data_IF_156818133962
#
_entry.id   IF_156818133962
#
_cell.length_a   1.000
_cell.length_b   1.000
_cell.length_c   1.000
_cell.angle_alpha   90.00
_cell.angle_beta   90.00
_cell.angle_gamma   90.00
#
_symmetry.space_group_name_H-M   'P 1'
#
loop_
_entity.id
_entity.type
_entity.pdbx_description
1 polymer ?
#
# COMPACT_ATOMS: atom_id res chain seq x y z
N UNK A 1 26.01 -1.64 10.46
CA UNK A 1 24.92 -0.42 10.38
C UNK A 1 23.92 -1.02 11.68
N UNK A 2 23.04 -0.46 12.08
CA UNK A 2 21.92 -0.77 13.37
C UNK A 2 20.84 0.07 12.84
N UNK A 3 20.19 -0.31 12.91
CA UNK A 3 18.81 0.31 12.96
C UNK A 3 17.69 -0.40 14.06
N UNK A 4 16.62 0.25 14.30
CA UNK A 4 15.70 0.73 15.53
C UNK A 4 14.26 0.52 14.88
N UNK A 5 13.87 -0.77 14.65
CA UNK A 5 11.98 -0.96 14.36
C UNK A 5 11.24 -0.88 15.10
N UNK A 6 10.42 -0.01 15.73
CA UNK A 6 9.40 0.30 16.71
C UNK A 6 7.56 0.32 16.37
N UNK A 7 7.80 -0.52 16.49
CA UNK A 7 5.90 -1.07 16.68
C UNK A 7 5.19 -0.49 17.81
N UNK A 8 4.11 0.20 17.77
CA UNK A 8 3.05 0.33 18.98
C UNK A 8 1.85 0.14 18.14
N UNK A 9 1.11 -0.46 19.09
CA UNK A 9 0.11 -1.13 18.94
C UNK A 9 -1.30 -0.42 20.06
N UNK A 10 -2.17 0.27 19.28
CA UNK A 10 -3.44 0.75 19.93
C UNK A 10 -4.78 -0.37 19.73
N UNK A 11 -4.68 -1.01 20.54
CA UNK A 11 -6.06 -1.76 20.38
C UNK A 11 -7.08 -0.86 20.51
N UNK A 12 -8.51 -1.55 19.72
CA UNK A 12 -9.56 -0.63 19.55
C UNK A 12 -9.97 -1.36 20.82
N UNK A 13 -10.75 -0.20 21.96
CA UNK A 13 -11.82 -0.73 22.99
C UNK A 13 -12.47 -1.55 22.50
N UNK A 14 -12.08 -2.72 23.32
CA UNK A 14 -13.82 -3.74 23.14
C UNK A 14 -13.43 -4.97 22.03
N UNK A 15 -12.61 -4.83 21.92
CA UNK A 15 -12.11 -5.64 20.32
C UNK A 15 -11.52 -6.77 21.31
N UNK A 16 -12.17 -8.25 20.94
CA UNK A 16 -11.90 -9.42 21.62
C UNK A 16 -10.58 -9.72 21.25
N UNK A 17 -10.21 -11.36 22.13
CA UNK A 17 -8.87 -11.46 21.65
C UNK A 17 -8.24 -12.07 20.50
N UNK A 18 -9.85 -13.16 20.13
CA UNK A 18 -9.86 -13.47 18.49
C UNK A 18 -9.19 -12.26 17.74
N UNK A 19 -10.03 -11.35 18.15
CA UNK A 19 -10.16 -10.23 16.68
C UNK A 19 -8.94 -9.71 16.81
N UNK A 20 -8.23 -9.61 17.60
CA UNK A 20 -7.06 -8.83 17.57
C UNK A 20 -5.99 -9.96 17.19
N UNK A 21 -6.10 -11.36 17.45
CA UNK A 21 -5.08 -12.11 16.90
C UNK A 21 -5.28 -12.17 15.65
N UNK A 22 -6.32 -11.50 14.60
CA UNK A 22 -6.62 -12.23 13.39
C UNK A 22 -6.11 -10.74 13.22
N UNK A 23 -6.26 -9.41 13.33
CA UNK A 23 -5.96 -7.81 13.15
C UNK A 23 -4.23 -8.54 12.93
N UNK A 24 -3.25 -8.99 13.81
CA UNK A 24 -1.73 -9.40 13.44
C UNK A 24 -1.67 -10.16 12.82
N UNK A 25 -2.51 -11.38 12.80
CA UNK A 25 -1.79 -12.32 11.72
C UNK A 25 -2.38 -11.52 10.38
N UNK A 26 -3.43 -10.91 10.13
CA UNK A 26 -3.73 -10.42 8.42
C UNK A 26 -2.45 -9.25 8.74
N UNK A 27 -1.97 -8.57 9.65
CA UNK A 27 -0.48 -7.55 9.25
C UNK A 27 0.72 -8.05 8.86
N UNK A 28 1.07 -9.10 9.78
CA UNK A 28 2.12 -10.13 8.90
C UNK A 28 2.23 -10.52 7.70
N UNK A 29 1.01 -11.22 7.18
CA UNK A 29 0.65 -11.69 5.78
C UNK A 29 0.67 -10.43 4.92
N UNK A 30 0.48 -9.25 5.34
CA UNK A 30 0.38 -8.06 4.22
C UNK A 30 2.05 -7.62 4.05
N UNK A 31 2.39 -7.65 5.31
CA UNK A 31 3.60 -6.93 5.41
C UNK A 31 4.88 -8.68 4.72
N UNK A 32 4.77 -9.56 5.08
CA UNK A 32 5.13 -10.72 3.70
C UNK A 32 5.19 -10.10 2.56
N UNK A 33 3.90 -9.93 2.04
CA UNK A 33 3.73 -9.95 0.79
C UNK A 33 4.16 -8.99 0.46
N UNK A 34 4.17 -7.77 1.47
CA UNK A 34 4.86 -6.09 0.80
C UNK A 34 6.36 -6.31 0.94
N UNK A 35 6.64 -7.49 1.41
CA UNK A 35 8.48 -7.67 1.37
C UNK A 35 8.56 -8.25 0.00
N UNK A 36 8.17 -9.25 -0.75
CA UNK A 36 7.84 -10.35 -1.65
C UNK A 36 8.32 -9.27 -2.76
N UNK A 37 6.85 -8.10 -2.91
CA UNK A 37 6.90 -7.72 -4.05
C UNK A 37 7.81 -6.61 -3.99
N UNK A 38 8.88 -5.86 -2.57
CA UNK A 38 9.66 -4.95 -2.62
C UNK A 38 10.81 -5.72 -3.31
N UNK A 39 10.95 -6.77 -2.85
CA UNK A 39 12.40 -7.32 -3.05
C UNK A 39 12.60 -8.02 -5.14
N UNK A 40 11.23 -8.40 -5.38
CA UNK A 40 11.00 -8.38 -7.06
C UNK A 40 11.04 -7.37 -7.52
N UNK A 41 10.66 -6.17 -7.41
CA UNK A 41 11.06 -5.05 -7.93
C UNK A 41 12.18 -4.08 -7.68
N UNK A 42 12.96 -4.31 -6.40
CA UNK A 42 13.92 -3.47 -6.18
C UNK A 42 15.48 -4.39 -5.46
N UNK A 43 16.61 -4.11 -6.32
CA UNK A 43 17.36 -4.62 -5.22
C UNK A 43 17.37 -3.17 -3.79
N UNK A 44 17.12 -3.81 -2.98
CA UNK A 44 17.09 -3.44 -1.52
C UNK A 44 18.46 -2.90 -0.86
N UNK A 45 19.57 -3.63 -1.55
CA UNK A 45 20.91 -2.71 -1.34
C UNK A 45 21.01 -1.12 -1.74
N UNK A 46 20.97 -1.17 -3.11
CA UNK A 46 20.26 0.17 -3.78
C UNK A 46 19.60 0.88 -3.29
N UNK A 47 18.31 0.73 -3.07
CA UNK A 47 17.35 1.30 -3.29
C UNK A 47 17.11 2.24 -1.28
N UNK A 48 17.79 1.04 -0.39
CA UNK A 48 18.36 1.75 0.97
C UNK A 48 19.10 2.88 0.72
N UNK A 49 19.85 2.83 0.06
CA UNK A 49 20.90 4.14 0.00
C UNK A 49 20.45 5.25 -0.33
N UNK A 50 19.08 5.12 -1.00
CA UNK A 50 18.26 6.58 -1.47
C UNK A 50 17.29 6.86 -0.06
N UNK A 51 16.69 6.13 0.78
CA UNK A 51 16.08 6.60 1.61
C UNK A 51 15.14 5.56 1.90
N UNK A 52 14.38 5.89 3.18
CA UNK A 52 13.63 5.23 3.68
C UNK A 52 12.10 4.50 2.81
N UNK A 53 11.68 3.95 3.15
CA UNK A 53 10.45 3.68 2.34
C UNK A 53 8.70 3.63 3.34
N UNK A 54 8.41 4.58 2.52
CA UNK A 54 6.68 4.58 3.14
C UNK A 54 5.51 4.07 2.91
N UNK A 55 5.20 3.35 3.58
CA UNK A 55 4.06 2.61 3.11
C UNK A 55 2.80 3.41 4.31
N UNK A 56 1.39 2.97 3.15
CA UNK A 56 0.12 3.62 3.92
C UNK A 56 -0.45 2.29 4.16
N UNK A 57 -0.19 1.48 5.26
CA UNK A 57 -1.12 0.22 5.54
C UNK A 57 -2.56 0.40 5.71
N UNK A 58 -3.30 -0.46 5.04
CA UNK A 58 -4.54 -0.90 5.10
C UNK A 58 -5.21 0.64 5.20
N UNK A 59 -4.88 1.90 3.89
CA UNK A 59 -5.83 3.06 3.91
C UNK A 59 -7.11 2.60 3.02
N UNK A 60 -8.05 3.01 3.43
CA UNK A 60 -9.31 2.78 3.10
C UNK A 60 -10.21 4.41 3.56
N UNK A 61 -11.40 4.76 2.52
CA UNK A 61 -12.27 5.40 2.85
C UNK A 61 -13.47 5.04 2.10
N UNK A 62 -14.54 5.86 2.61
CA UNK A 62 -16.01 5.68 2.39
C UNK A 62 -16.39 5.88 0.91
N UNK A 63 -16.94 5.03 0.06
CA UNK A 63 -16.98 5.99 -1.39
C UNK A 63 -17.56 7.46 -1.46
N UNK A 64 -18.25 7.65 -0.59
CA UNK A 64 -19.32 9.39 -0.57
C UNK A 64 -17.96 10.40 -0.40
N UNK A 65 -16.60 10.06 -0.03
CA UNK A 65 -16.13 10.93 0.67
C UNK A 65 -14.67 10.89 -0.55
N UNK A 66 -14.61 9.72 -1.71
CA UNK A 66 -13.72 9.85 -2.41
C UNK A 66 -13.57 10.52 -3.40
N UNK A 67 -14.28 11.61 -3.59
CA UNK A 67 -14.31 12.34 -5.23
C UNK A 67 -14.26 14.13 -4.55
N UNK A 68 -13.43 14.60 -5.20
CA UNK A 68 -13.12 16.47 -4.65
C UNK A 68 -13.25 16.40 -3.28
N UNK A 69 -13.30 15.39 -1.97
CA UNK A 69 -13.04 15.43 -0.88
C UNK A 69 -11.68 16.90 -0.28
N UNK A 70 -11.91 17.46 0.88
CA UNK A 70 -10.72 17.75 1.51
C UNK A 70 -9.85 16.44 1.47
N UNK A 71 -10.38 15.43 2.09
CA UNK A 71 -9.16 13.92 2.19
C UNK A 71 -8.18 14.33 1.19
N UNK A 72 -8.86 14.44 -0.32
CA UNK A 72 -7.75 14.04 -1.47
C UNK A 72 -6.47 15.19 -1.06
N UNK A 73 -7.34 16.35 -0.74
CA UNK A 73 -5.90 17.36 -0.72
C UNK A 73 -4.79 18.01 0.59
N UNK A 74 -5.43 17.08 1.57
CA UNK A 74 -4.72 16.52 2.95
C UNK A 74 -3.95 15.54 2.65
N UNK A 75 -4.52 14.09 2.17
CA UNK A 75 -3.14 13.57 1.42
C UNK A 75 -2.31 14.01 0.66
N UNK A 76 -2.57 14.93 -0.34
CA UNK A 76 -1.21 15.58 -1.43
C UNK A 76 -0.78 16.05 -0.93
N UNK A 77 -0.89 17.25 0.42
CA UNK A 77 -0.39 17.96 1.15
C UNK A 77 0.48 17.45 1.92
N UNK A 78 -0.05 16.05 2.49
CA UNK A 78 0.86 15.67 3.41
C UNK A 78 1.57 14.48 2.82
N UNK A 79 1.82 14.21 1.19
CA UNK A 79 2.57 13.79 0.75
C UNK A 79 4.09 14.42 0.53
N UNK A 80 3.19 15.75 -0.07
CA UNK A 80 4.20 16.93 -0.69
C UNK A 80 5.11 17.40 0.22
N UNK A 81 4.66 17.90 1.56
CA UNK A 81 5.23 18.69 2.84
C UNK A 81 5.89 18.24 3.69
N UNK A 82 5.55 16.78 3.74
CA UNK A 82 6.22 15.50 4.92
C UNK A 82 6.59 14.86 4.83
N UNK A 83 6.45 14.19 3.46
CA UNK A 83 7.29 12.87 2.94
C UNK A 83 7.87 12.97 1.79
N UNK A 84 7.81 14.34 0.99
CA UNK A 84 8.53 14.02 -0.28
C UNK A 84 10.13 14.21 -0.50
N UNK A 85 10.49 14.52 0.69
CA UNK A 85 12.24 14.84 0.80
C UNK A 85 12.66 13.63 2.09
N UNK A 86 11.66 12.76 2.79
CA UNK A 86 12.00 11.98 3.49
C UNK A 86 12.48 10.57 3.14
N UNK A 87 11.73 10.40 2.11
CA UNK A 87 11.32 8.80 1.94
C UNK A 87 11.65 8.59 0.67
N UNK A 88 12.63 7.40 0.10
CA UNK A 88 12.60 7.09 -1.18
C UNK A 88 11.54 7.06 -2.38
N UNK A 89 10.52 6.04 -1.62
CA UNK A 89 9.24 5.67 -2.45
C UNK A 89 7.83 5.61 -1.29
N UNK A 90 6.87 5.91 -2.25
CA UNK A 90 5.58 5.50 -1.26
C UNK A 90 5.19 4.38 -1.96
N UNK A 91 4.59 3.34 -0.97
CA UNK A 91 4.04 2.18 -1.60
C UNK A 91 2.42 1.98 -1.28
N UNK A 92 1.32 1.57 -1.60
CA UNK A 92 0.11 1.43 -1.50
C UNK A 92 0.03 0.34 -1.99
N UNK A 93 -1.33 -0.50 -1.02
CA UNK A 93 -2.22 -1.61 -1.90
C UNK A 93 -3.43 -1.74 -1.99
N UNK A 94 -4.10 -1.59 -3.12
CA UNK A 94 -4.89 -1.39 -3.34
C UNK A 94 -5.93 -2.39 -3.24
N UNK A 95 -6.41 -3.00 -2.18
CA UNK A 95 -7.47 -3.97 -1.87
C UNK A 95 -8.71 -3.20 -1.24
N UNK A 96 -9.16 -3.73 -1.76
CA UNK A 96 -11.28 -3.24 -1.26
C UNK A 96 -11.25 -4.07 0.67
N UNK A 97 -11.01 -3.45 1.33
CA UNK A 97 -11.31 -4.21 3.00
C UNK A 97 -12.07 -4.60 3.06
N UNK A 98 -13.74 -4.66 2.54
CA UNK A 98 -15.05 -5.33 2.58
C UNK A 98 -14.66 -6.71 2.29
N UNK A 99 -13.86 -6.88 1.48
CA UNK A 99 -13.63 -8.39 0.97
C UNK A 99 -12.24 -8.97 1.83
N UNK A 100 -11.45 -8.12 2.86
CA UNK A 100 -10.69 -9.38 3.52
C UNK A 100 -11.36 -10.05 4.27
N UNK A 101 -10.71 -11.60 4.46
CA UNK A 101 -11.09 -12.74 4.68
C UNK A 101 -12.13 -13.49 3.95
N UNK A 102 -12.29 -12.74 2.68
CA UNK A 102 -13.13 -13.32 1.71
C UNK A 102 -13.00 -13.78 0.31
N UNK A 103 -11.83 -15.26 0.43
CA UNK A 103 -10.63 -14.85 -0.16
C UNK A 103 -11.63 -15.74 -1.62
N UNK A 104 -12.62 -16.33 -1.51
CA UNK A 104 -13.42 -16.84 -3.04
C UNK A 104 -14.03 -16.38 -3.62
N UNK A 105 -14.37 -14.37 -3.13
CA UNK A 105 -15.09 -13.57 -3.52
C UNK A 105 -13.82 -12.65 -4.07
N UNK A 106 -12.80 -12.47 -3.49
CA UNK A 106 -11.70 -11.21 -3.47
C UNK A 106 -10.84 -12.02 -5.07
N UNK A 107 -11.75 -11.89 -5.92
CA UNK A 107 -10.93 -12.37 -7.59
C UNK A 107 -11.04 -11.37 -8.43
N UNK A 108 -9.86 -11.57 -9.37
CA UNK A 108 -10.22 -10.54 -10.75
C UNK A 108 -11.39 -11.32 -11.51
N UNK A 109 -11.38 -12.65 -11.21
CA UNK A 109 -12.64 -12.83 -11.90
C UNK A 109 -14.14 -12.46 -11.59
N UNK A 110 -14.28 -11.86 -9.90
CA UNK A 110 -15.66 -11.69 -9.52
C UNK A 110 -15.55 -9.73 -9.94
N UNK A 111 -17.01 -9.81 -11.05
CA UNK A 111 -17.02 -8.64 -11.55
C UNK A 111 -17.40 -7.60 -10.48
N UNK A 112 -18.35 -7.39 -9.37
CA UNK A 112 -18.10 -6.85 -8.25
C UNK A 112 -17.05 -6.24 -7.44
N UNK A 113 -15.45 -7.17 -7.23
CA UNK A 113 -14.60 -6.92 -6.97
C UNK A 113 -13.95 -6.40 -7.76
N UNK A 114 -13.26 -6.56 -8.65
CA UNK A 114 -12.82 -5.78 -10.14
C UNK A 114 -13.27 -5.18 -9.79
N UNK A 115 -14.38 -4.26 -9.95
CA UNK A 115 -15.30 -3.18 -10.34
C UNK A 115 -14.47 -2.07 -8.68
N UNK A 116 -14.43 -2.33 -7.42
CA UNK A 116 -14.10 -1.74 -6.60
C UNK A 116 -12.46 -1.58 -6.63
N UNK A 117 -12.21 -3.00 -6.67
CA UNK A 117 -10.20 -3.00 -7.13
C UNK A 117 -10.19 -1.86 -7.78
N UNK A 118 -10.37 -2.00 -8.98
CA UNK A 118 -10.03 -0.76 -10.31
C UNK A 118 -10.42 0.61 -9.36
N UNK A 119 -11.51 0.92 -8.84
CA UNK A 119 -12.22 1.89 -8.56
C UNK A 119 -11.07 2.20 -7.29
N UNK A 120 -10.17 1.46 -6.35
CA UNK A 120 -9.21 1.94 -5.64
C UNK A 120 -8.32 2.15 -6.58
N UNK A 121 -7.85 1.28 -7.25
CA UNK A 121 -6.20 2.02 -8.15
C UNK A 121 -6.95 3.29 -8.35
N UNK A 122 -7.43 3.58 -9.64
CA UNK A 122 -7.89 5.10 -9.99
C UNK A 122 -7.79 6.24 -8.82
N UNK A 123 -8.48 5.80 -7.83
CA UNK A 123 -8.62 6.71 -6.92
C UNK A 123 -7.09 7.02 -6.08
N UNK A 124 -6.52 6.07 -5.39
CA UNK A 124 -4.75 6.16 -5.30
C UNK A 124 -3.93 6.88 -6.37
N UNK A 125 -4.15 6.68 -8.06
CA UNK A 125 -3.60 7.09 -8.59
C UNK A 125 -3.59 8.99 -8.63
N UNK A 126 -5.33 9.22 -8.66
CA UNK A 126 -5.41 10.55 -8.69
C UNK A 126 -5.20 11.07 -6.70
N UNK A 127 -4.98 10.51 -6.27
CA UNK A 127 -4.59 10.91 -5.00
C UNK A 127 -3.60 10.88 -4.73
N UNK A 128 -2.72 9.68 -4.26
CA UNK A 128 -1.18 9.45 -4.17
C UNK A 128 -0.76 9.58 -5.16
N UNK A 129 -0.73 9.84 -6.54
CA UNK A 129 0.18 9.56 -7.64
C UNK A 129 0.63 8.52 -7.70
N UNK A 130 0.01 7.23 -7.06
CA UNK A 130 0.62 6.17 -7.15
C UNK A 130 0.20 5.35 -8.60
N UNK A 131 1.37 4.75 -8.67
CA UNK A 131 0.75 4.33 -10.52
C UNK A 131 1.31 1.84 -10.00
N UNK A 132 0.19 1.54 -10.72
CA UNK A 132 0.67 -0.12 -10.54
C UNK A 132 2.00 -0.40 -10.63
N UNK A 133 2.36 -1.30 -9.90
CA UNK A 133 3.63 -1.97 -10.06
C UNK A 133 3.72 -2.67 -11.58
N UNK A 134 5.04 -3.04 -12.38
CA UNK A 134 5.22 -3.59 -13.35
C UNK A 134 5.04 -5.24 -12.97
N UNK A 135 4.22 -5.90 -13.79
CA UNK A 135 4.41 -6.96 -13.61
C UNK A 135 2.86 -7.80 -12.39
N UNK A 136 2.60 -8.88 -12.50
CA UNK A 136 1.67 -9.67 -11.51
C UNK A 136 1.17 -8.52 -10.09
N UNK A 137 2.02 -8.24 -9.74
CA UNK A 137 2.49 -7.19 -8.34
C UNK A 137 1.27 -6.08 -8.62
N UNK A 138 1.30 -5.87 -9.24
CA UNK A 138 -0.18 -5.17 -10.07
C UNK A 138 -1.66 -5.80 -9.94
N UNK A 139 -1.58 -6.90 -10.34
CA UNK A 139 -2.75 -7.74 -10.13
C UNK A 139 -3.36 -7.93 -8.62
N UNK A 140 -2.12 -8.46 -7.83
CA UNK A 140 -2.07 -8.21 -6.45
C UNK A 140 -2.64 -6.74 -5.89
N UNK A 141 -2.75 -5.95 -6.50
CA UNK A 141 -3.26 -4.38 -6.16
C UNK A 141 -1.71 -3.51 -5.90
N UNK A 142 -0.67 -4.41 -6.00
CA UNK A 142 0.65 -3.46 -5.85
C UNK A 142 0.39 -2.11 -6.18
N UNK A 143 1.09 -0.92 -5.98
CA UNK A 143 1.24 0.21 -6.53
C UNK A 143 2.17 0.99 -5.46
N UNK A 144 2.90 2.03 -6.75
CA UNK A 144 4.18 2.85 -5.79
C UNK A 144 4.19 4.01 -6.63
N UNK A 145 5.36 4.87 -6.10
CA UNK A 145 5.50 6.06 -6.77
C UNK A 145 7.30 6.77 -5.90
N UNK A 146 7.97 7.05 -6.98
CA UNK A 146 8.95 7.33 -6.51
C UNK A 146 9.38 9.13 -5.81
N UNK A 147 9.31 9.08 -4.49
CA UNK A 147 9.22 10.44 -4.20
C UNK A 147 10.87 10.99 -4.37
N UNK A 148 11.70 10.57 -3.74
CA UNK A 148 13.05 10.86 -4.32
C UNK A 148 13.62 10.99 -5.10
N UNK A 149 14.82 11.48 -5.96
CA UNK A 149 15.49 11.56 -6.88
C UNK A 149 16.20 10.76 -6.84
N UNK A 150 16.56 9.67 -8.05
CA UNK A 150 17.37 8.83 -8.01
C UNK A 150 16.66 7.13 -6.85
N UNK A 151 15.72 6.99 -7.15
CA UNK A 151 15.00 5.73 -7.14
C UNK A 151 15.02 5.55 -8.44
N UNK A 152 15.41 3.91 -8.65
CA UNK A 152 15.47 3.23 -9.99
C UNK A 152 14.13 2.81 -10.13
N UNK A 153 14.04 2.52 -11.66
CA UNK A 153 12.74 1.96 -11.65
C UNK A 153 12.14 0.77 -11.52
N UNK A 154 10.93 0.22 -10.99
CA UNK A 154 11.07 -1.52 -10.66
C UNK A 154 11.09 -2.27 -11.80
N UNK A 155 12.12 -3.44 -11.51
CA UNK A 155 12.20 -4.56 -12.05
C UNK A 155 11.02 -4.68 -12.85
N UNK A 156 10.52 -4.95 -13.96
CA UNK A 156 9.67 -5.20 -14.67
C UNK A 156 9.90 -7.45 -15.06
N UNK A 157 9.25 -7.91 -14.10
CA UNK A 157 9.22 -9.22 -14.05
C UNK A 157 8.20 -9.53 -15.53
N UNK A 158 9.05 -10.74 -16.84
CA UNK A 158 8.44 -10.85 -17.56
C UNK A 158 8.01 -12.64 -17.28
N UNK A 159 6.70 -12.56 -17.43
CA UNK A 159 6.30 -14.01 -17.15
C UNK A 159 6.78 -15.29 -18.02
#
# INVERSE_FOLDING_TARGET
>A
MGAIHLIEWHPIPGLGNEDFYFELDTYTQSAEALAGALATAWDMEQLSTVGPILEFHRLWMHPDHARGSLWCDVMQQLIRRRYADKFSVLIQHAFPIEYEGEEEVATLGNPPFRRRFRAMQRLYTRTMGVVPFPGPEAEEGWMWRALSKGVPEPKVRRE
#
